data_IF_779841849978
#
_entry.id   IF_779841849978
#
_cell.length_a   1.000
_cell.length_b   1.000
_cell.length_c   1.000
_cell.angle_alpha   90.00
_cell.angle_beta   90.00
_cell.angle_gamma   90.00
#
_symmetry.space_group_name_H-M   'P 1'
#
loop_
_entity.id
_entity.type
_entity.pdbx_description
1 polymer ?
#
# COMPACT_ATOMS: atom_id res chain seq x y z
N UNK A 1 10.74 8.00 -1.29
CA UNK A 1 9.86 7.84 -2.10
C UNK A 1 9.17 8.25 -2.71
N UNK A 2 9.36 8.37 -4.15
CA UNK A 2 8.05 9.50 -4.71
C UNK A 2 7.23 8.26 -5.36
N UNK A 3 5.73 8.91 -5.27
CA UNK A 3 4.82 8.29 -6.26
C UNK A 3 4.81 7.71 -7.92
N UNK A 4 5.79 8.65 -8.45
CA UNK A 4 6.23 8.07 -9.64
C UNK A 4 6.73 6.70 -10.14
N UNK A 5 7.37 6.80 -9.23
CA UNK A 5 8.31 5.43 -8.97
C UNK A 5 7.56 4.34 -8.98
N UNK A 6 6.87 4.04 -7.54
CA UNK A 6 5.98 3.08 -7.00
C UNK A 6 5.10 2.99 -8.52
N UNK A 7 4.55 4.26 -9.27
CA UNK A 7 3.71 3.77 -10.47
C UNK A 7 4.45 2.88 -11.84
N UNK A 8 5.59 3.44 -11.67
CA UNK A 8 6.38 2.30 -12.73
C UNK A 8 6.32 0.37 -12.28
N UNK A 9 6.28 1.26 -11.03
CA UNK A 9 6.56 -0.66 -10.35
C UNK A 9 5.31 -1.60 -10.60
N UNK A 10 4.50 -0.72 -10.81
CA UNK A 10 2.84 -1.58 -10.57
C UNK A 10 2.13 -1.11 -12.15
N UNK A 11 2.79 -0.83 -13.06
CA UNK A 11 2.12 -0.22 -14.03
C UNK A 11 1.11 0.65 -14.00
N UNK A 12 1.10 1.58 -12.95
CA UNK A 12 0.23 2.80 -12.98
C UNK A 12 0.49 4.11 -13.07
N UNK A 13 -0.46 5.10 -13.26
CA UNK A 13 0.29 6.79 -13.51
C UNK A 13 0.36 7.05 -12.19
N UNK A 14 1.33 7.67 -11.91
CA UNK A 14 1.02 8.65 -10.71
C UNK A 14 0.60 9.61 -10.35
N UNK A 15 -1.01 9.63 -10.53
CA UNK A 15 -1.74 10.32 -10.39
C UNK A 15 -3.21 8.76 -9.66
N UNK A 16 -3.16 7.83 -10.54
CA UNK A 16 -3.45 6.77 -9.77
C UNK A 16 -2.97 6.42 -8.34
N UNK A 17 -1.61 6.40 -8.31
CA UNK A 17 -0.62 6.14 -7.40
C UNK A 17 -1.34 7.20 -6.51
N UNK A 18 -1.11 8.50 -6.64
CA UNK A 18 -1.78 9.38 -5.45
C UNK A 18 -3.21 9.11 -5.21
N UNK A 19 -4.29 8.98 -5.56
CA UNK A 19 -5.15 8.50 -5.05
C UNK A 19 -5.35 7.52 -4.54
N UNK A 20 -4.55 5.95 -4.87
CA UNK A 20 -4.93 5.06 -3.87
C UNK A 20 -4.20 5.08 -2.93
N UNK A 21 -3.10 6.02 -2.67
CA UNK A 21 -2.39 6.23 -1.48
C UNK A 21 -3.37 7.60 -0.33
N UNK A 22 -4.06 7.86 -1.37
CA UNK A 22 -4.94 9.23 -0.51
C UNK A 22 -5.87 8.66 0.35
N UNK A 23 -6.61 7.77 -0.66
CA UNK A 23 -7.61 6.49 -0.04
C UNK A 23 -7.18 6.11 1.25
N UNK A 24 -6.16 5.06 0.91
CA UNK A 24 -5.49 4.27 2.11
C UNK A 24 -5.12 5.77 3.39
N UNK A 25 -4.65 6.48 2.86
CA UNK A 25 -4.94 7.45 4.46
C UNK A 25 -6.06 8.33 5.20
N UNK A 26 -7.00 8.21 4.45
CA UNK A 26 -8.61 8.39 4.64
C UNK A 26 -8.84 8.06 5.54
N UNK A 27 -9.09 7.06 5.21
CA UNK A 27 -9.36 5.48 6.23
C UNK A 27 -8.15 5.15 7.16
N UNK A 28 -7.37 5.81 7.08
CA UNK A 28 -6.13 5.45 8.84
C UNK A 28 -5.42 4.32 8.63
N UNK A 29 -5.57 3.57 7.36
CA UNK A 29 -4.34 2.43 7.06
C UNK A 29 -2.91 2.58 6.88
N UNK A 30 -2.51 3.14 5.99
CA UNK A 30 -1.30 4.55 6.09
C UNK A 30 -1.18 5.82 6.58
N UNK A 31 0.09 6.28 6.26
CA UNK A 31 0.18 7.68 6.66
C UNK A 31 1.57 7.41 6.16
N UNK A 32 2.16 8.84 6.00
CA UNK A 32 3.31 9.01 5.60
C UNK A 32 4.20 9.47 6.46
N UNK A 33 5.68 9.40 6.79
CA UNK A 33 6.45 10.65 7.75
C UNK A 33 7.92 10.44 7.29
N UNK A 34 8.19 11.60 6.96
CA UNK A 34 9.29 11.52 6.40
C UNK A 34 10.18 10.72 5.17
N UNK A 35 9.17 10.57 3.93
CA UNK A 35 9.24 9.61 3.10
C UNK A 35 9.08 8.41 3.28
N UNK A 36 8.95 7.96 4.78
CA UNK A 36 8.28 6.52 4.35
C UNK A 36 6.61 6.73 4.33
N UNK A 37 6.81 5.10 4.30
CA UNK A 37 4.99 4.70 4.19
C UNK A 37 4.78 3.73 5.53
N UNK A 38 4.22 4.61 6.21
CA UNK A 38 3.53 3.21 7.26
C UNK A 38 2.38 2.90 7.68
N UNK A 39 2.46 1.91 8.08
CA UNK A 39 1.14 0.63 7.69
C UNK A 39 0.82 1.14 9.38
N UNK A 40 -0.60 1.56 9.42
CA UNK A 40 -1.22 2.08 11.13
C UNK A 40 -2.10 0.65 11.63
N UNK A 41 -2.65 0.05 10.06
CA UNK A 41 -3.33 -1.16 10.21
C UNK A 41 -3.10 -2.17 9.52
N UNK A 42 -2.80 -3.22 9.68
CA UNK A 42 -2.13 -4.49 9.06
C UNK A 42 -2.82 -5.20 8.43
N UNK A 43 -4.25 -5.34 9.59
CA UNK A 43 -5.60 -6.13 9.01
C UNK A 43 -6.25 -5.76 8.15
N UNK A 44 -6.64 -4.26 8.05
CA UNK A 44 -7.13 -3.76 7.30
C UNK A 44 -6.55 -3.67 5.71
N UNK A 45 -5.20 -3.56 5.71
CA UNK A 45 -4.72 -3.43 5.17
C UNK A 45 -4.32 -5.05 4.18
N UNK A 46 -4.19 -5.86 4.66
CA UNK A 46 -4.25 -7.49 4.24
C UNK A 46 -5.63 -7.62 3.43
N UNK A 47 -6.44 -7.66 4.61
CA UNK A 47 -8.28 -7.73 3.34
C UNK A 47 -8.35 -7.12 2.26
N UNK A 48 -7.61 -5.88 2.01
CA UNK A 48 -7.31 -5.40 0.93
C UNK A 48 -6.71 -5.62 -0.46
N UNK A 49 -5.65 -6.00 0.26
CA UNK A 49 -4.74 -6.97 -0.59
C UNK A 49 -5.09 -8.43 -0.55
N UNK A 50 -6.43 -9.18 0.12
CA UNK A 50 -7.18 -10.21 -0.07
C UNK A 50 -6.42 -10.96 0.68
N UNK A 51 -5.37 -10.64 1.45
CA UNK A 51 -4.74 -11.58 1.28
C UNK A 51 -5.30 -13.24 2.81
N UNK A 52 -5.11 -13.94 2.27
CA UNK A 52 -5.83 -15.39 2.54
C UNK A 52 -5.21 -15.88 3.98
N UNK A 53 -3.90 -15.08 4.62
CA UNK A 53 -3.13 -15.71 5.79
C UNK A 53 -2.57 -17.03 5.58
N UNK A 54 -1.56 -17.02 4.24
CA UNK A 54 -1.20 -18.00 3.84
C UNK A 54 -0.14 -18.60 4.72
N UNK A 55 0.69 -19.68 5.10
CA UNK A 55 2.01 -19.93 5.52
C UNK A 55 3.36 -18.78 5.24
N UNK A 56 3.79 -18.63 5.79
CA UNK A 56 4.83 -17.28 5.54
C UNK A 56 6.05 -18.20 4.53
N UNK A 57 6.04 -19.22 4.62
CA UNK A 57 7.15 -20.25 3.78
C UNK A 57 6.60 -20.25 1.79
N UNK A 58 5.37 -19.79 1.63
CA UNK A 58 4.63 -19.63 0.62
C UNK A 58 4.16 -18.60 0.34
N UNK A 59 3.95 -17.32 1.08
CA UNK A 59 3.37 -16.26 0.59
C UNK A 59 4.84 -15.59 -0.14
N UNK A 60 3.61 -14.67 -1.09
CA UNK A 60 4.17 -14.40 -2.35
C UNK A 60 3.99 -12.44 -2.27
N UNK A 61 2.97 -12.33 -1.13
CA UNK A 61 3.40 -10.90 -0.60
C UNK A 61 4.44 -10.28 -0.50
#
# INVERSE_FOLDING_TARGET
MKNGELGEYIGATRESVNRMLSDLRSKEILSQDKGYLIVRNLEELKQICHCENCPLEICRM
#
